data_IF_771080575768
#
_entry.id   IF_771080575768
#
_cell.length_a   1.000
_cell.length_b   1.000
_cell.length_c   1.000
_cell.angle_alpha   90.00
_cell.angle_beta   90.00
_cell.angle_gamma   90.00
#
_symmetry.space_group_name_H-M   'P 1'
#
loop_
_entity.id
_entity.type
_entity.pdbx_description
1 polymer ?
#
# COMPACT_ATOMS: atom_id res chain seq x y z
N UNK A 1 -24.44 35.53 -49.73
CA UNK A 1 -23.83 36.03 -48.70
C UNK A 1 -24.63 35.24 -47.14
N UNK A 2 -23.72 34.38 -46.55
CA UNK A 2 -24.37 33.59 -45.63
C UNK A 2 -23.10 34.40 -44.38
N UNK A 3 -24.45 34.70 -43.15
CA UNK A 3 -24.01 35.68 -42.02
C UNK A 3 -23.53 34.36 -41.24
N UNK A 4 -22.22 34.04 -40.85
CA UNK A 4 -21.79 33.84 -39.36
C UNK A 4 -21.99 34.39 -38.22
N UNK A 5 -22.84 33.20 -37.10
CA UNK A 5 -22.96 33.48 -36.07
C UNK A 5 -22.52 32.44 -34.99
N UNK A 6 -22.00 32.41 -34.40
CA UNK A 6 -21.42 31.51 -33.55
C UNK A 6 -22.22 31.33 -32.34
N UNK A 7 -22.92 30.46 -32.29
CA UNK A 7 -23.08 29.49 -30.86
C UNK A 7 -22.91 28.52 -30.66
N UNK A 8 -21.23 28.13 -30.84
CA UNK A 8 -21.15 27.18 -29.82
C UNK A 8 -20.87 27.40 -28.48
N UNK A 9 -21.86 27.77 -27.62
CA UNK A 9 -21.60 28.47 -26.18
C UNK A 9 -21.23 27.04 -25.59
N UNK A 10 -19.87 27.06 -25.04
CA UNK A 10 -19.31 26.80 -23.97
C UNK A 10 -19.80 25.28 -23.48
N UNK A 11 -19.06 24.31 -23.32
CA UNK A 11 -18.84 23.12 -21.97
C UNK A 11 -17.40 22.99 -22.34
N UNK A 12 -16.49 24.12 -22.36
CA UNK A 12 -15.05 24.07 -22.07
C UNK A 12 -15.09 23.20 -20.69
N UNK A 13 -14.46 21.79 -20.50
CA UNK A 13 -13.86 20.94 -18.98
C UNK A 13 -14.16 21.97 -18.35
N UNK A 14 -14.98 21.54 -16.94
CA UNK A 14 -15.38 21.98 -16.15
C UNK A 14 -14.25 20.56 -14.99
N UNK A 15 -13.46 20.44 -15.09
CA UNK A 15 -12.09 19.91 -14.37
C UNK A 15 -11.71 21.16 -13.08
N UNK A 16 -12.55 20.92 -12.18
CA UNK A 16 -12.55 21.62 -10.74
C UNK A 16 -11.05 20.95 -10.92
N UNK A 17 -9.90 22.53 -10.38
CA UNK A 17 -8.95 22.23 -9.78
C UNK A 17 -8.50 22.08 -8.31
N UNK A 18 -9.98 21.55 -7.85
CA UNK A 18 -9.49 21.69 -6.29
C UNK A 18 -9.72 19.73 -5.63
N UNK A 19 -9.56 18.62 -6.66
CA UNK A 19 -9.59 17.39 -6.01
C UNK A 19 -7.84 17.56 -5.60
N UNK A 20 -7.92 17.91 -4.37
CA UNK A 20 -6.56 17.60 -3.34
C UNK A 20 -6.89 16.37 -3.28
N UNK A 21 -6.08 15.60 -3.91
CA UNK A 21 -5.69 14.10 -3.58
C UNK A 21 -5.46 14.06 -1.94
N UNK A 22 -6.72 13.55 -1.35
CA UNK A 22 -5.64 13.40 0.12
C UNK A 22 -5.50 12.26 0.09
N UNK A 23 -4.15 12.15 0.26
CA UNK A 23 -3.21 10.98 0.19
C UNK A 23 -3.20 10.68 1.83
N UNK A 24 -4.45 10.04 2.03
CA UNK A 24 -4.78 9.44 3.05
C UNK A 24 -3.38 8.30 3.18
N UNK A 25 -2.53 8.85 4.28
CA UNK A 25 -1.52 8.37 4.94
C UNK A 25 -1.61 7.01 5.41
N UNK A 26 -1.90 5.88 4.99
CA UNK A 26 -2.26 4.66 5.59
C UNK A 26 -0.83 4.79 6.48
N UNK A 27 -0.45 4.69 7.94
CA UNK A 27 -0.17 4.69 8.48
C UNK A 27 0.52 2.77 8.77
N UNK A 28 1.79 2.79 7.84
CA UNK A 28 2.15 1.23 7.58
C UNK A 28 3.08 0.82 8.94
N UNK A 29 2.54 0.15 9.50
CA UNK A 29 3.37 -0.56 11.08
C UNK A 29 3.72 -1.92 10.51
N UNK A 30 4.96 -2.03 10.87
CA UNK A 30 6.46 -3.16 10.31
C UNK A 30 6.47 -3.52 11.73
N UNK A 31 5.60 -4.99 11.48
CA UNK A 31 5.84 -5.93 12.78
C UNK A 31 7.15 -7.03 12.39
N UNK A 32 8.04 -6.94 12.86
CA UNK A 32 9.18 -7.78 12.07
C UNK A 32 10.06 -9.08 13.43
N UNK A 33 9.89 -10.36 13.38
CA UNK A 33 10.43 -11.25 14.30
C UNK A 33 11.47 -11.91 13.88
N UNK A 34 12.13 -11.63 14.29
CA UNK A 34 13.47 -13.07 14.03
C UNK A 34 13.06 -14.37 14.48
N UNK A 35 13.53 -15.26 13.39
CA UNK A 35 13.23 -16.75 13.48
C UNK A 35 14.27 -17.48 13.53
N UNK A 36 15.01 -17.83 14.59
CA UNK A 36 16.12 -18.51 15.28
C UNK A 36 16.19 -19.85 14.72
N UNK A 37 17.22 -20.27 14.19
CA UNK A 37 17.81 -21.70 13.77
C UNK A 37 17.76 -22.73 14.95
N UNK A 38 18.14 -22.71 15.52
CA UNK A 38 17.92 -23.24 17.30
C UNK A 38 16.89 -23.75 17.59
N UNK A 39 15.47 -23.46 16.94
CA UNK A 39 13.95 -23.68 17.14
C UNK A 39 14.03 -24.97 17.02
N UNK A 40 14.70 -25.49 16.22
CA UNK A 40 14.43 -26.73 15.50
C UNK A 40 14.65 -27.95 16.65
N UNK A 41 15.50 -27.43 17.01
CA UNK A 41 16.12 -28.70 18.07
C UNK A 41 15.15 -28.58 19.36
N UNK A 42 14.31 -26.95 19.56
CA UNK A 42 13.01 -27.71 20.40
C UNK A 42 11.93 -28.44 19.75
N UNK A 43 11.90 -28.85 19.23
CA UNK A 43 10.69 -29.55 18.51
C UNK A 43 9.50 -28.27 17.85
N UNK A 44 9.84 -26.98 17.85
CA UNK A 44 9.35 -25.87 17.44
C UNK A 44 9.37 -25.61 15.95
N UNK A 45 8.39 -26.01 14.99
CA UNK A 45 8.06 -25.82 13.63
C UNK A 45 8.31 -24.38 13.17
N UNK A 46 8.61 -23.50 12.35
CA UNK A 46 8.25 -22.16 11.73
C UNK A 46 6.62 -21.95 11.87
N UNK A 47 5.56 -23.13 11.53
CA UNK A 47 4.55 -23.12 11.96
C UNK A 47 3.83 -22.49 13.03
N UNK A 48 4.46 -22.95 14.54
CA UNK A 48 4.26 -22.58 15.52
C UNK A 48 4.03 -20.52 15.58
N UNK A 49 4.60 -20.28 14.69
CA UNK A 49 5.06 -18.83 15.06
C UNK A 49 3.88 -17.93 14.90
N UNK A 50 3.04 -16.95 15.82
CA UNK A 50 2.01 -16.60 15.44
C UNK A 50 2.09 -15.34 14.10
N UNK A 51 2.32 -16.13 12.68
CA UNK A 51 1.87 -15.38 11.71
C UNK A 51 0.77 -14.33 12.18
N UNK A 52 -0.09 -14.04 12.68
CA UNK A 52 -1.83 -13.39 12.41
C UNK A 52 -0.90 -11.72 13.05
N UNK A 53 0.10 -12.31 13.57
CA UNK A 53 0.37 -10.53 14.39
C UNK A 53 2.31 -10.84 13.85
N UNK A 54 2.64 -10.78 12.84
CA UNK A 54 3.77 -10.88 12.29
C UNK A 54 3.66 -10.42 10.95
N UNK A 55 4.16 -9.36 10.59
CA UNK A 55 4.07 -8.97 9.05
C UNK A 55 5.35 -9.44 7.94
N UNK A 56 6.34 -9.53 9.01
CA UNK A 56 7.77 -10.14 8.27
C UNK A 56 8.32 -10.82 9.39
N UNK A 57 9.08 -11.94 8.81
CA UNK A 57 9.88 -13.10 9.38
C UNK A 57 11.45 -12.96 8.78
N UNK A 58 12.23 -12.85 9.57
CA UNK A 58 13.83 -12.99 9.28
C UNK A 58 13.96 -14.09 9.55
N UNK A 59 14.75 -15.23 8.96
CA UNK A 59 15.95 -16.48 9.24
C UNK A 59 16.96 -16.22 9.23
N UNK A 60 17.48 -16.58 11.29
CA UNK A 60 18.90 -16.46 11.79
C UNK A 60 18.81 -17.28 12.35
N UNK A 61 20.39 -17.15 12.31
CA UNK A 61 21.79 -17.09 11.47
C UNK A 61 21.66 -17.67 10.30
N UNK A 62 21.51 -17.40 9.30
CA UNK A 62 22.03 -17.43 7.85
C UNK A 62 23.21 -17.13 7.70
N UNK A 63 24.51 -18.52 7.11
CA UNK A 63 26.01 -18.24 6.88
C UNK A 63 25.67 -17.87 5.30
#
# INVERSE_FOLDING_TARGET
MFSASRLFRRRGADRNPAESHVSYEVPLYTNAAYYPNWRIYRKEPPSSLRLGFISHVFYAFAW
#
